data_IF_929293143778
#
_entry.id   IF_929293143778
#
_cell.length_a   1.000
_cell.length_b   1.000
_cell.length_c   1.000
_cell.angle_alpha   90.00
_cell.angle_beta   90.00
_cell.angle_gamma   90.00
#
_symmetry.space_group_name_H-M   'P 1'
#
loop_
_entity.id
_entity.type
_entity.pdbx_description
1 polymer ?
#
# COMPACT_ATOMS: atom_id res chain seq x y z
N UNK A 1 -2.70 -5.77 16.21
CA UNK A 1 -3.27 -4.36 16.52
C UNK A 1 -3.97 -4.04 15.58
N UNK A 2 -5.45 -3.57 15.63
CA UNK A 2 -6.09 -3.21 14.59
C UNK A 2 -6.23 -1.52 14.54
N UNK A 3 -5.49 -1.17 13.76
CA UNK A 3 -4.95 0.07 13.20
C UNK A 3 -6.69 1.49 13.58
N UNK A 4 -6.69 2.46 14.86
CA UNK A 4 -7.83 2.71 15.09
C UNK A 4 -8.03 3.98 13.98
N UNK A 5 -8.72 4.26 12.64
CA UNK A 5 -9.08 4.82 12.26
C UNK A 5 -8.89 6.91 13.08
N UNK A 6 -7.93 7.14 12.37
CA UNK A 6 -7.61 8.52 12.27
C UNK A 6 -8.28 9.49 11.49
N UNK A 7 -8.89 9.92 11.87
CA UNK A 7 -9.56 11.26 10.88
C UNK A 7 -8.66 11.94 10.25
N UNK A 8 -8.95 11.15 8.93
CA UNK A 8 -7.75 11.98 7.51
C UNK A 8 -6.93 10.39 7.17
N UNK A 9 -7.12 9.93 7.47
CA UNK A 9 -6.42 8.40 7.21
C UNK A 9 -6.57 8.08 5.98
N UNK A 10 -5.85 7.66 5.23
CA UNK A 10 -5.78 6.63 3.72
C UNK A 10 -6.21 5.27 3.73
N UNK A 11 -7.32 5.05 3.33
CA UNK A 11 -8.00 3.63 3.46
C UNK A 11 -7.24 2.74 2.43
N UNK A 12 -6.88 1.24 2.47
CA UNK A 12 -6.15 0.84 1.88
C UNK A 12 -7.31 -0.47 1.52
N UNK A 13 -7.38 -0.86 0.11
CA UNK A 13 -8.23 -2.23 0.01
C UNK A 13 -7.37 -3.07 -0.51
N UNK A 14 -8.56 -4.02 -0.76
CA UNK A 14 -8.08 -5.03 -1.85
C UNK A 14 -9.57 -5.73 -2.76
N UNK A 15 -9.69 -5.89 -4.03
CA UNK A 15 -10.63 -5.79 -4.82
C UNK A 15 -11.65 -7.00 -3.97
N UNK A 16 -13.05 -6.58 -4.32
CA UNK A 16 -13.95 -7.13 -3.52
C UNK A 16 -14.00 -7.62 -1.76
N UNK A 17 -13.41 -6.63 -1.29
CA UNK A 17 -13.83 -6.58 0.40
C UNK A 17 -14.00 -5.17 0.11
N UNK A 18 -15.02 -4.79 0.90
CA UNK A 18 -15.38 -3.23 1.67
C UNK A 18 -14.71 -2.86 3.37
N UNK A 19 -14.10 -4.13 3.73
CA UNK A 19 -13.87 -3.44 4.83
C UNK A 19 -11.79 -3.04 4.23
N UNK A 20 -11.14 -2.27 4.81
CA UNK A 20 -9.90 -2.11 4.17
C UNK A 20 -9.08 -2.64 4.99
N UNK A 21 -8.04 -2.94 4.27
CA UNK A 21 -6.70 -4.01 5.05
C UNK A 21 -5.63 -3.06 5.87
N UNK A 22 -5.59 -1.62 6.15
CA UNK A 22 -4.73 -1.04 6.18
C UNK A 22 -5.26 0.96 6.38
N UNK A 23 -4.81 1.59 6.90
CA UNK A 23 -4.87 2.89 6.99
C UNK A 23 -3.61 3.10 7.12
N UNK A 24 -3.33 4.42 6.47
CA UNK A 24 -2.25 5.18 6.14
C UNK A 24 -2.04 6.60 6.52
N UNK A 25 -1.11 7.37 6.73
CA UNK A 25 -0.51 9.00 6.53
C UNK A 25 -1.11 9.26 4.66
N UNK A 26 -1.53 10.17 4.93
CA UNK A 26 -1.40 10.53 3.54
C UNK A 26 0.13 10.69 3.02
N UNK A 27 1.72 11.08 3.75
CA UNK A 27 2.79 11.01 3.15
C UNK A 27 3.12 9.73 2.85
N UNK A 28 2.96 8.38 3.29
CA UNK A 28 2.69 7.27 3.17
C UNK A 28 1.98 6.81 1.65
N UNK A 29 1.19 7.65 1.81
CA UNK A 29 0.15 7.42 0.16
C UNK A 29 0.70 7.72 -0.93
N UNK A 30 1.23 9.11 -0.75
CA UNK A 30 1.71 9.60 -1.97
C UNK A 30 3.39 8.76 -2.44
N UNK A 31 3.98 8.50 -0.89
CA UNK A 31 5.19 7.50 -1.48
C UNK A 31 5.15 6.35 -2.31
N UNK A 32 3.90 5.26 -1.74
CA UNK A 32 3.55 4.19 -2.38
C UNK A 32 3.16 4.20 -3.39
N UNK A 33 2.13 5.75 -3.98
CA UNK A 33 1.68 6.31 -5.27
C UNK A 33 2.83 6.45 -6.31
N UNK A 34 3.88 7.42 -5.92
CA UNK A 34 4.99 7.56 -6.31
C UNK A 34 5.64 6.26 -6.82
N UNK A 35 5.73 5.51 -6.20
CA UNK A 35 6.41 4.32 -6.85
C UNK A 35 5.45 3.49 -7.71
N UNK A 36 4.21 3.54 -7.68
CA UNK A 36 3.36 2.92 -8.43
C UNK A 36 3.51 3.43 -9.81
N UNK A 37 3.53 4.93 -9.86
CA UNK A 37 3.81 5.61 -10.98
C UNK A 37 4.66 5.34 -11.77
N UNK A 38 6.26 4.79 -11.45
CA UNK A 38 6.93 4.21 -11.62
C UNK A 38 7.08 2.68 -12.34
N UNK A 39 5.89 2.42 -12.28
CA UNK A 39 5.53 1.01 -12.63
C UNK A 39 5.80 -0.15 -11.92
N UNK A 40 6.22 -0.03 -10.36
CA UNK A 40 6.43 -0.79 -9.68
C UNK A 40 6.17 -2.42 -8.99
N UNK A 41 5.95 -3.10 -8.80
CA UNK A 41 5.49 -3.91 -8.50
C UNK A 41 5.11 -3.54 -6.73
N UNK A 42 4.05 -4.67 -6.13
CA UNK A 42 4.15 -4.54 -4.49
C UNK A 42 5.77 -5.07 -4.03
N UNK A 43 6.50 -6.13 -4.32
CA UNK A 43 7.15 -6.52 -3.88
C UNK A 43 8.96 -6.11 -4.05
N UNK A 44 8.59 -5.17 -5.73
CA UNK A 44 9.93 -4.05 -5.73
C UNK A 44 9.93 -2.79 -4.66
N UNK A 45 8.09 -2.22 -4.62
CA UNK A 45 8.29 -1.02 -4.00
C UNK A 45 8.69 -1.42 -2.69
N UNK A 46 8.28 -2.65 -2.01
CA UNK A 46 8.67 -2.98 -0.77
C UNK A 46 10.42 -2.86 -0.14
N UNK A 47 10.75 -3.46 -1.47
CA UNK A 47 12.51 -3.94 -1.51
C UNK A 47 13.05 -2.23 -1.58
N UNK A 48 12.08 -1.30 -2.35
CA UNK A 48 12.54 0.16 -2.43
C UNK A 48 12.82 1.10 -1.32
N UNK A 49 12.08 0.78 -0.32
CA UNK A 49 11.49 1.63 0.91
C UNK A 49 12.53 0.88 2.05
N UNK A 50 12.92 1.97 2.58
CA UNK A 50 13.86 1.50 3.56
C UNK A 50 13.80 2.12 4.89
N UNK A 51 12.93 3.57 4.71
CA UNK A 51 12.82 5.02 5.89
C UNK A 51 11.26 4.38 6.30
N UNK A 52 10.61 3.90 5.66
CA UNK A 52 8.85 4.06 5.98
C UNK A 52 8.27 2.59 6.70
N UNK A 53 8.19 2.76 8.07
CA UNK A 53 7.69 1.26 8.36
C UNK A 53 6.16 0.93 7.99
N UNK A 54 5.49 1.89 7.91
CA UNK A 54 3.96 1.99 6.93
C UNK A 54 3.91 1.84 5.73
N UNK A 55 4.37 2.56 4.78
CA UNK A 55 4.40 1.77 4.07
C UNK A 55 5.43 0.49 3.53
N UNK A 56 6.20 -0.35 4.19
CA UNK A 56 6.59 -1.61 4.40
C UNK A 56 5.48 -2.45 4.97
N UNK A 57 4.85 -2.04 5.70
CA UNK A 57 3.52 -2.55 6.37
C UNK A 57 2.36 -2.99 5.93
N UNK A 58 2.49 -2.11 4.64
CA UNK A 58 0.89 -2.33 3.92
C UNK A 58 1.50 -2.96 2.69
N UNK A 59 2.47 -2.63 1.85
CA UNK A 59 3.04 -3.49 0.95
C UNK A 59 3.14 -5.20 1.27
N UNK A 60 3.57 -5.24 2.68
CA UNK A 60 3.66 -6.55 3.55
C UNK A 60 2.45 -7.08 3.16
N UNK A 61 1.19 -6.30 3.66
CA UNK A 61 -0.09 -7.22 3.48
C UNK A 61 -0.72 -7.29 2.26
N UNK A 62 -0.17 -6.59 0.86
CA UNK A 62 -0.65 -7.23 0.03
C UNK A 62 0.23 -8.22 -1.20
N UNK A 63 1.58 -8.65 -0.50
CA UNK A 63 2.80 -9.68 -1.09
C UNK A 63 1.93 -10.63 0.02
N UNK A 64 1.72 -10.51 1.43
CA UNK A 64 1.01 -11.93 2.03
C UNK A 64 -0.07 -12.41 1.49
N UNK A 65 -0.66 -11.65 0.36
CA UNK A 65 -2.32 -11.70 0.19
C UNK A 65 -2.30 -12.34 -1.56
N UNK A 66 -0.88 -12.42 -2.06
CA UNK A 66 -0.45 -13.14 -3.16
C UNK A 66 -0.36 -11.66 -4.26
N UNK A 67 -0.61 -10.99 -4.18
CA UNK A 67 -0.11 -9.56 -4.77
C UNK A 67 1.51 -9.11 -5.06
N UNK A 68 1.94 -9.81 -5.01
CA UNK A 68 3.70 -8.96 -4.54
C UNK A 68 4.21 -8.98 -5.73
N UNK A 69 4.09 -9.63 -6.97
CA UNK A 69 3.88 -9.62 -8.24
C UNK A 69 3.28 -8.49 -9.16
N UNK A 70 1.76 -8.21 -8.60
CA UNK A 70 1.17 -7.38 -9.32
C UNK A 70 1.71 -5.92 -9.32
N UNK A 71 1.82 -5.43 -10.42
CA UNK A 71 2.07 -3.82 -10.74
C UNK A 71 0.82 -2.91 -10.10
N UNK A 72 1.39 -2.08 -8.80
CA UNK A 72 0.33 -1.43 -8.26
C UNK A 72 -0.48 -0.80 -8.83
N UNK A 73 -0.35 0.13 -10.03
CA UNK A 73 -0.85 0.29 -11.23
C UNK A 73 -1.95 -0.33 -11.81
N UNK A 74 -2.13 -1.28 -12.18
CA UNK A 74 -2.85 -2.28 -12.48
C UNK A 74 -4.21 -2.79 -11.23
N UNK A 75 -3.63 -2.56 -10.08
CA UNK A 75 -4.20 -3.16 -9.13
C UNK A 75 -5.07 -2.30 -8.40
N UNK A 76 -4.53 -0.55 -9.20
CA UNK A 76 -5.67 0.78 -8.70
C UNK A 76 -4.56 1.70 -7.99
N UNK A 77 -3.84 1.07 -7.52
CA UNK A 77 -2.94 2.08 -6.53
C UNK A 77 -2.32 3.31 -7.42
N UNK A 78 -2.53 4.53 -6.72
CA UNK A 78 -2.55 5.93 -7.24
C UNK A 78 -1.66 7.07 -6.62
N UNK A 79 -1.41 7.68 -6.95
CA UNK A 79 -0.77 8.81 -6.26
C UNK A 79 -1.55 10.01 -5.82
#
# INVERSE_FOLDING_TARGET
MGARKSRGAVEWHVPGRKTPIAYSTTATSNLIGMLAADGLTFEQAHAAINYDDEAKAILTLYIERGHGETVMTEFGVRA
#
